data_IF_256794129772
#
_entry.id   IF_256794129772
#
_cell.length_a   1.000
_cell.length_b   1.000
_cell.length_c   1.000
_cell.angle_alpha   90.00
_cell.angle_beta   90.00
_cell.angle_gamma   90.00
#
_symmetry.space_group_name_H-M   'P 1'
#
loop_
_entity.id
_entity.type
_entity.pdbx_description
1 polymer ?
#
# COMPACT_ATOMS: atom_id res chain seq x y z
N UNK A 1 -14.97 -55.73 17.35
CA UNK A 1 -14.82 -56.13 15.76
C UNK A 1 -14.97 -55.07 14.53
N UNK A 2 -13.84 -54.71 13.95
CA UNK A 2 -13.94 -53.41 12.81
C UNK A 2 -14.63 -51.86 12.79
N UNK A 3 -13.64 -51.36 12.32
CA UNK A 3 -13.66 -50.54 10.90
C UNK A 3 -13.28 -49.10 10.75
N UNK A 4 -12.01 -48.98 9.79
CA UNK A 4 -11.16 -47.96 9.90
C UNK A 4 -10.58 -48.20 8.41
N UNK A 5 -11.30 -48.71 7.62
CA UNK A 5 -10.96 -48.67 5.84
C UNK A 5 -10.85 -47.11 5.04
N UNK A 6 -11.42 -46.27 5.87
CA UNK A 6 -12.12 -44.84 5.48
C UNK A 6 -11.04 -43.82 4.85
N UNK A 7 -9.79 -44.23 5.87
CA UNK A 7 -8.53 -42.95 5.88
C UNK A 7 -8.00 -42.89 4.40
N UNK A 8 -7.79 -43.70 3.04
CA UNK A 8 -6.98 -43.38 2.17
C UNK A 8 -7.48 -43.14 1.24
N UNK A 9 -8.79 -42.73 0.71
CA UNK A 9 -9.69 -42.43 -0.43
C UNK A 9 -9.70 -41.26 -0.26
N UNK A 10 -9.90 -40.55 1.20
CA UNK A 10 -9.55 -39.45 0.95
C UNK A 10 -8.51 -38.24 0.73
N UNK A 11 -7.01 -39.14 1.08
CA UNK A 11 -5.97 -38.65 0.90
C UNK A 11 -5.89 -38.08 -0.78
N UNK A 12 -6.37 -38.43 -1.31
CA UNK A 12 -6.06 -38.70 -3.03
C UNK A 12 -6.90 -37.91 -3.57
N UNK A 13 -8.08 -37.80 -3.06
CA UNK A 13 -9.20 -36.44 -3.55
C UNK A 13 -8.77 -34.82 -3.31
N UNK A 14 -7.87 -35.15 -2.12
CA UNK A 14 -7.27 -33.74 -1.68
C UNK A 14 -6.25 -33.79 -2.52
N UNK A 15 -5.54 -34.41 -3.17
CA UNK A 15 -4.08 -33.70 -3.99
C UNK A 15 -4.56 -33.61 -5.32
N UNK A 16 -5.47 -33.73 -5.97
CA UNK A 16 -5.67 -33.17 -7.48
C UNK A 16 -6.62 -31.68 -7.53
N UNK A 17 -7.42 -31.75 -6.27
CA UNK A 17 -8.00 -30.14 -6.29
C UNK A 17 -6.95 -29.26 -5.83
N UNK A 18 -5.95 -29.70 -5.14
CA UNK A 18 -4.94 -28.46 -5.13
C UNK A 18 -3.75 -28.17 -6.38
N UNK A 19 -4.03 -29.06 -7.32
CA UNK A 19 -3.09 -28.97 -8.68
C UNK A 19 -3.73 -27.72 -9.32
N UNK A 20 -5.18 -28.20 -9.46
CA UNK A 20 -6.01 -28.07 -10.45
C UNK A 20 -6.33 -25.87 -10.35
N UNK A 21 -5.87 -25.35 -8.83
CA UNK A 21 -6.23 -23.84 -8.17
C UNK A 21 -4.80 -23.34 -8.60
N UNK A 22 -3.75 -24.12 -9.15
CA UNK A 22 -2.67 -23.19 -9.34
C UNK A 22 -2.08 -22.55 -10.66
N UNK A 23 -3.48 -23.02 -11.51
CA UNK A 23 -2.94 -23.18 -13.04
C UNK A 23 -3.69 -22.11 -13.41
N UNK A 24 -4.60 -20.99 -13.91
CA UNK A 24 -5.16 -19.94 -14.08
C UNK A 24 -5.18 -18.63 -13.74
N UNK A 25 -4.29 -17.91 -14.03
CA UNK A 25 -4.28 -16.11 -13.65
C UNK A 25 -3.34 -15.53 -14.04
N UNK A 26 -3.05 -15.59 -15.29
CA UNK A 26 -1.85 -14.23 -15.73
C UNK A 26 -2.77 -13.10 -16.66
N UNK A 27 -2.99 -11.97 -15.63
CA UNK A 27 -3.35 -11.13 -16.18
C UNK A 27 -2.55 -9.81 -15.45
N UNK A 28 -1.92 -8.99 -16.07
CA UNK A 28 -0.62 -8.11 -15.50
C UNK A 28 -2.06 -7.03 -14.67
N UNK A 29 -1.40 -6.92 -13.52
CA UNK A 29 -2.83 -6.12 -12.81
C UNK A 29 -1.92 -4.73 -13.06
N UNK A 30 -2.94 -3.79 -13.12
CA UNK A 30 -3.14 -2.41 -13.47
C UNK A 30 -2.56 -2.08 -11.92
N UNK A 31 -1.18 -1.88 -12.30
CA UNK A 31 -0.01 -1.22 -10.65
C UNK A 31 -0.98 0.19 -10.46
N UNK A 32 -0.56 0.20 -9.14
CA UNK A 32 -1.23 1.11 -8.32
C UNK A 32 -0.10 2.04 -8.53
N UNK A 33 -0.94 3.12 -8.48
CA UNK A 33 -0.39 4.96 -8.55
C UNK A 33 0.41 4.68 -7.90
N UNK A 34 2.37 5.80 -8.21
CA UNK A 34 2.82 5.62 -7.32
C UNK A 34 2.48 6.35 -5.92
N UNK A 35 2.47 5.79 -4.90
CA UNK A 35 2.32 6.07 -3.52
C UNK A 35 2.89 7.50 -2.92
N UNK A 36 2.61 8.27 -2.68
CA UNK A 36 2.87 9.67 -2.12
C UNK A 36 2.70 9.06 -0.69
N UNK A 37 4.60 9.36 0.06
CA UNK A 37 4.62 9.32 1.30
C UNK A 37 4.11 10.13 2.16
N UNK A 38 3.88 9.39 3.30
CA UNK A 38 3.06 10.19 4.50
C UNK A 38 4.18 11.22 5.18
N UNK A 39 4.14 12.39 4.73
CA UNK A 39 4.72 13.61 5.26
C UNK A 39 4.21 14.04 6.36
N UNK A 40 5.22 14.35 7.50
CA UNK A 40 5.07 14.89 8.82
C UNK A 40 6.41 15.50 9.41
N UNK A 41 6.58 15.76 10.44
CA UNK A 41 7.32 16.57 11.56
C UNK A 41 8.39 16.00 11.16
N UNK A 42 9.63 17.01 10.69
CA UNK A 42 10.89 16.05 10.12
C UNK A 42 11.25 15.58 8.92
N UNK A 43 9.90 15.45 8.26
CA UNK A 43 9.99 14.72 7.03
C UNK A 43 11.05 16.12 6.07
N UNK A 44 11.97 15.87 5.26
CA UNK A 44 12.46 16.72 4.36
C UNK A 44 12.58 16.21 2.19
N UNK A 45 12.90 17.01 1.65
CA UNK A 45 12.96 16.74 0.38
C UNK A 45 11.84 16.74 -0.64
N UNK A 46 12.06 16.54 -1.77
CA UNK A 46 11.38 17.08 -2.71
C UNK A 46 9.83 16.91 -2.73
N UNK A 47 9.52 15.96 -1.95
CA UNK A 47 8.28 15.55 -1.70
C UNK A 47 7.19 17.11 -0.99
N UNK A 48 8.05 16.91 0.51
CA UNK A 48 7.59 18.39 0.99
C UNK A 48 7.96 19.67 0.54
N UNK A 49 8.50 19.65 -0.39
CA UNK A 49 8.39 20.66 -1.17
C UNK A 49 7.33 21.12 -2.23
N UNK A 50 6.94 20.03 -2.86
CA UNK A 50 5.57 20.22 -3.47
C UNK A 50 4.91 20.11 -2.64
N UNK A 51 4.30 19.76 -1.40
CA UNK A 51 3.73 20.10 -0.57
C UNK A 51 2.92 21.07 -0.32
N UNK A 52 4.21 21.90 -0.13
CA UNK A 52 4.74 23.08 0.42
C UNK A 52 4.28 24.55 -0.58
N UNK A 53 4.58 24.11 -2.11
CA UNK A 53 4.19 24.68 -2.71
C UNK A 53 2.40 24.86 -2.92
N UNK A 54 2.05 23.50 -2.99
CA UNK A 54 0.35 23.15 -2.89
C UNK A 54 0.07 23.95 -2.00
N UNK A 55 0.28 23.89 -0.67
CA UNK A 55 -0.58 25.09 0.21
C UNK A 55 0.05 26.24 0.13
N UNK A 56 0.93 26.36 -0.90
CA UNK A 56 1.14 28.10 -1.18
C UNK A 56 -0.17 28.54 -2.19
N UNK A 57 0.20 27.82 -2.83
CA UNK A 57 -1.26 28.37 -4.19
C UNK A 57 -2.31 27.88 -3.71
N UNK A 58 -2.84 27.07 -2.11
CA UNK A 58 -4.06 27.24 -1.59
C UNK A 58 -4.26 28.48 -0.86
N UNK A 59 -3.07 29.80 -0.33
CA UNK A 59 -3.34 30.84 -0.14
C UNK A 59 -2.27 30.98 1.43
N UNK A 60 -1.77 29.54 1.36
CA UNK A 60 -0.85 29.71 2.66
C UNK A 60 1.00 30.42 2.60
N UNK A 61 0.98 31.27 3.25
CA UNK A 61 1.93 31.95 3.07
C UNK A 61 3.53 31.76 3.71
N UNK A 62 3.40 30.41 3.59
CA UNK A 62 4.59 29.56 3.97
C UNK A 62 5.99 29.45 3.08
N UNK A 63 6.89 29.26 3.09
CA UNK A 63 8.34 29.05 2.24
C UNK A 63 8.61 27.43 1.95
N UNK A 64 8.16 27.38 0.81
CA UNK A 64 8.50 25.68 -0.35
C UNK A 64 10.14 25.65 0.14
N UNK A 65 10.91 25.62 1.51
CA UNK A 65 12.08 25.00 1.49
C UNK A 65 12.35 23.62 1.63
N UNK A 66 11.65 22.65 1.40
CA UNK A 66 11.70 21.34 1.09
C UNK A 66 11.44 20.25 2.86
N UNK A 67 11.58 21.62 3.91
CA UNK A 67 11.30 21.18 5.44
C UNK A 67 10.06 21.14 6.14
N UNK A 68 9.70 19.85 6.26
CA UNK A 68 8.04 19.89 7.12
C UNK A 68 8.39 20.27 8.10
N UNK A 69 8.27 21.42 8.99
CA UNK A 69 8.42 21.84 10.11
C UNK A 69 7.24 22.31 10.67
N UNK A 70 6.62 23.46 11.89
CA UNK A 70 6.18 23.91 12.38
C UNK A 70 5.06 24.51 11.44
N UNK A 71 5.28 25.44 10.52
CA UNK A 71 4.95 25.67 9.41
C UNK A 71 4.35 25.67 8.65
N UNK A 72 4.54 24.34 7.99
CA UNK A 72 3.88 23.19 6.98
C UNK A 72 3.04 22.94 7.92
N UNK A 73 3.69 22.44 9.17
CA UNK A 73 2.43 21.47 10.22
C UNK A 73 1.01 22.45 10.55
N UNK A 74 1.32 23.81 10.69
CA UNK A 74 0.00 24.58 10.93
C UNK A 74 -0.77 24.91 9.57
N UNK A 75 -0.38 24.66 8.46
CA UNK A 75 -0.86 25.26 6.64
C UNK A 75 -1.83 23.88 6.60
N UNK A 76 -1.33 23.03 6.93
CA UNK A 76 -1.85 21.71 6.55
C UNK A 76 -3.25 21.77 7.20
N UNK A 77 -3.58 21.92 8.72
CA UNK A 77 -4.41 22.17 9.42
C UNK A 77 -5.15 22.83 9.58
N UNK A 78 -4.60 24.03 9.08
CA UNK A 78 -5.48 25.58 8.86
C UNK A 78 -6.75 25.69 7.02
#
# INVERSE_FOLDING_TARGET
>A
MTRTRTSRTWAVLAAVCVALMMSFGLAPQAGAAAAWPVLGNGSTGADVGTAQYLLRSHGHGIAPDGAFGPATENATRA
#
